data_IF_324393048228
#
_entry.id   IF_324393048228
#
_cell.length_a   1.000
_cell.length_b   1.000
_cell.length_c   1.000
_cell.angle_alpha   90.00
_cell.angle_beta   90.00
_cell.angle_gamma   90.00
#
_symmetry.space_group_name_H-M   'P 1'
#
loop_
_entity.id
_entity.type
_entity.pdbx_description
1 polymer ?
#
# COMPACT_ATOMS: atom_id res chain seq x y z
N UNK A 1 3.85 0.95 -21.41
CA UNK A 1 2.95 -0.14 -20.90
C UNK A 1 3.50 -1.52 -20.41
N UNK A 2 4.68 -2.08 -20.78
CA UNK A 2 4.96 -3.34 -20.30
C UNK A 2 5.43 -3.34 -18.78
N UNK A 3 5.54 -2.30 -18.12
CA UNK A 3 5.91 -2.15 -16.53
C UNK A 3 4.70 -1.77 -15.98
N UNK A 4 3.53 -1.46 -16.05
CA UNK A 4 2.32 -1.02 -15.53
C UNK A 4 2.26 -2.18 -15.08
N UNK A 5 2.26 -2.03 -13.45
CA UNK A 5 1.39 -3.18 -12.32
C UNK A 5 -0.07 -2.95 -12.78
N UNK A 6 -0.70 -4.47 -12.66
CA UNK A 6 -1.99 -4.72 -12.90
C UNK A 6 -2.49 -5.83 -14.22
N UNK A 7 -3.70 -6.33 -14.33
CA UNK A 7 -3.94 -7.09 -15.63
C UNK A 7 -4.29 -6.10 -16.81
N UNK A 8 -3.38 -6.84 -18.17
CA UNK A 8 -3.17 -6.96 -19.33
C UNK A 8 -4.80 -6.50 -19.78
N UNK A 9 -5.60 -7.13 -19.17
CA UNK A 9 -7.03 -7.60 -19.66
C UNK A 9 -8.14 -6.00 -18.96
N UNK A 10 -7.37 -5.36 -17.83
CA UNK A 10 -7.77 -4.37 -17.36
C UNK A 10 -7.57 -3.21 -18.54
N UNK A 11 -6.24 -3.34 -18.83
CA UNK A 11 -5.77 -1.84 -19.75
C UNK A 11 -6.42 -1.93 -20.76
N UNK A 12 -6.65 -3.43 -21.44
CA UNK A 12 -7.09 -3.62 -22.93
C UNK A 12 -9.00 -2.54 -22.79
N UNK A 13 -9.70 -3.33 -21.66
CA UNK A 13 -10.59 -2.74 -21.50
C UNK A 13 -11.13 -1.25 -21.54
N UNK A 14 -10.18 -0.36 -20.73
CA UNK A 14 -10.00 1.13 -20.36
C UNK A 14 -9.31 1.76 -21.75
N UNK A 15 -8.74 0.99 -22.63
CA UNK A 15 -8.83 1.35 -24.15
C UNK A 15 -9.65 1.08 -25.27
N UNK A 16 -10.58 0.31 -24.93
CA UNK A 16 -11.70 -0.17 -25.66
C UNK A 16 -12.87 0.94 -25.42
N UNK A 17 -13.24 1.42 -23.91
CA UNK A 17 -13.79 2.64 -23.47
C UNK A 17 -13.42 4.02 -23.68
N UNK A 18 -11.99 3.88 -24.44
CA UNK A 18 -11.59 5.61 -25.10
C UNK A 18 -10.36 6.22 -24.02
N UNK A 19 -9.94 5.41 -23.29
CA UNK A 19 -9.17 5.61 -21.76
C UNK A 19 -7.54 6.34 -22.69
N UNK A 20 -7.23 7.07 -22.70
CA UNK A 20 -5.48 7.79 -23.22
C UNK A 20 -5.42 7.23 -21.90
N UNK A 21 -3.89 6.56 -22.41
CA UNK A 21 -2.86 6.02 -21.08
C UNK A 21 -1.71 7.43 -21.52
N UNK A 22 -1.35 8.11 -20.87
CA UNK A 22 0.21 8.86 -21.04
C UNK A 22 1.14 7.85 -20.01
N UNK A 23 1.86 7.45 -20.71
CA UNK A 23 3.10 6.53 -20.18
C UNK A 23 4.24 7.12 -20.09
N UNK A 24 4.70 6.78 -18.54
CA UNK A 24 6.11 7.49 -18.41
C UNK A 24 6.05 8.64 -17.99
N UNK A 25 4.97 8.71 -16.97
CA UNK A 25 4.62 10.26 -16.71
C UNK A 25 4.57 10.11 -15.45
N UNK A 26 4.52 11.78 -14.80
CA UNK A 26 4.25 11.78 -13.33
C UNK A 26 3.63 13.01 -13.17
N UNK A 27 2.52 13.36 -12.50
CA UNK A 27 1.98 14.63 -12.01
C UNK A 27 2.43 15.55 -11.42
N UNK A 28 2.96 16.58 -11.65
CA UNK A 28 3.74 17.60 -10.87
C UNK A 28 2.89 18.22 -9.91
N UNK A 29 1.94 19.63 -10.83
CA UNK A 29 1.63 20.87 -10.34
C UNK A 29 0.17 20.23 -10.76
N UNK A 30 -1.03 20.73 -10.04
CA UNK A 30 -2.19 21.49 -10.46
C UNK A 30 -2.85 23.44 -10.59
N UNK A 31 -2.87 23.33 -11.76
CA UNK A 31 -2.84 24.47 -12.12
C UNK A 31 -4.81 25.37 -12.39
N UNK A 32 -4.90 26.43 -11.88
CA UNK A 32 -6.27 26.91 -11.49
C UNK A 32 -6.32 28.09 -10.51
N UNK A 33 -6.98 28.51 -10.47
CA UNK A 33 -7.38 29.88 -9.46
C UNK A 33 -8.49 28.93 -8.94
N UNK A 34 -9.91 28.68 -9.06
CA UNK A 34 -10.96 28.88 -8.12
C UNK A 34 -11.38 27.11 -8.22
N UNK A 35 -11.21 26.73 -9.92
CA UNK A 35 -10.89 24.90 -9.91
C UNK A 35 -9.84 24.54 -10.86
N UNK A 36 -9.32 23.59 -10.95
CA UNK A 36 -8.55 23.00 -11.77
C UNK A 36 -8.83 22.87 -13.56
N UNK A 37 -7.92 24.04 -13.79
CA UNK A 37 -7.94 23.98 -15.84
C UNK A 37 -6.98 23.06 -16.06
N UNK A 38 -5.82 22.34 -15.04
CA UNK A 38 -4.74 21.66 -16.20
C UNK A 38 -3.81 20.94 -15.34
N UNK A 39 -3.25 19.76 -15.39
CA UNK A 39 -2.35 19.20 -15.38
C UNK A 39 -1.09 18.99 -15.27
N UNK A 40 0.31 20.01 -14.85
CA UNK A 40 1.55 19.58 -15.46
C UNK A 40 2.08 18.91 -15.18
N UNK A 41 3.06 17.75 -16.05
CA UNK A 41 3.07 16.66 -15.93
C UNK A 41 4.89 16.36 -15.89
N UNK A 42 5.75 15.46 -15.67
CA UNK A 42 7.26 15.36 -15.78
C UNK A 42 6.95 14.30 -16.28
N UNK A 43 8.00 14.30 -17.52
CA UNK A 43 8.51 13.17 -18.28
C UNK A 43 9.61 12.03 -17.55
N UNK A 44 8.67 10.91 -17.52
CA UNK A 44 9.78 9.96 -16.51
C UNK A 44 10.38 9.03 -17.64
N UNK A 45 11.82 8.67 -16.97
CA UNK A 45 12.20 7.30 -18.05
C UNK A 45 12.90 6.07 -16.80
N UNK A 46 12.92 5.12 -17.30
CA UNK A 46 12.88 3.93 -16.65
C UNK A 46 14.67 4.10 -16.10
N UNK A 47 15.31 4.12 -14.92
CA UNK A 47 16.17 3.91 -14.33
C UNK A 47 16.57 2.02 -14.83
N UNK A 48 17.90 2.04 -14.45
CA UNK A 48 18.50 0.51 -14.05
C UNK A 48 17.12 -0.62 -12.70
N UNK A 49 17.10 -1.54 -13.40
CA UNK A 49 16.06 -3.04 -12.27
C UNK A 49 17.28 -2.40 -11.05
N UNK A 50 16.26 -2.84 -10.07
CA UNK A 50 17.27 -3.39 -8.88
C UNK A 50 16.88 -5.01 -8.86
N UNK A 51 16.99 -5.05 -7.30
CA UNK A 51 17.55 -6.85 -7.02
C UNK A 51 16.21 -7.31 -7.13
N UNK A 52 14.57 -6.69 -7.26
CA UNK A 52 13.44 -7.50 -7.61
C UNK A 52 13.07 -7.20 -9.48
N UNK A 53 13.84 -6.73 -9.74
CA UNK A 53 14.07 -6.71 -11.69
C UNK A 53 12.59 -5.59 -11.73
N UNK A 54 12.69 -4.45 -10.60
CA UNK A 54 11.90 -3.28 -10.91
C UNK A 54 12.33 -1.76 -10.87
N UNK A 55 12.26 -1.47 -12.02
CA UNK A 55 12.56 -0.47 -12.78
C UNK A 55 12.41 1.29 -12.18
N UNK A 56 13.28 1.53 -11.36
CA UNK A 56 12.78 3.03 -10.90
C UNK A 56 12.50 4.00 -11.74
N UNK A 57 11.15 4.83 -11.46
CA UNK A 57 10.94 5.70 -12.38
C UNK A 57 12.32 7.17 -11.91
N UNK A 58 13.06 7.67 -12.89
CA UNK A 58 13.63 8.59 -13.33
C UNK A 58 13.10 10.15 -14.08
N UNK A 59 12.50 11.39 -12.98
CA UNK A 59 11.99 12.52 -13.68
C UNK A 59 13.42 12.93 -14.53
N UNK A 60 12.95 13.44 -15.85
CA UNK A 60 13.51 14.15 -16.59
C UNK A 60 13.68 15.30 -16.79
N UNK A 61 14.54 16.15 -16.44
CA UNK A 61 14.55 17.33 -15.89
C UNK A 61 14.51 17.83 -16.89
N UNK A 62 14.06 19.47 -17.25
CA UNK A 62 13.06 20.22 -18.55
C UNK A 62 12.34 19.68 -19.49
N UNK A 63 11.73 18.28 -19.44
CA UNK A 63 10.53 17.68 -19.85
C UNK A 63 9.51 17.40 -19.23
N UNK A 64 8.90 18.95 -19.17
CA UNK A 64 7.78 18.66 -18.74
C UNK A 64 6.37 19.32 -19.59
N UNK A 65 5.17 18.57 -19.95
CA UNK A 65 4.31 19.21 -20.49
C UNK A 65 2.65 19.61 -19.63
N UNK A 66 2.12 20.47 -20.10
CA UNK A 66 0.58 20.82 -19.92
C UNK A 66 -0.41 19.86 -20.71
N UNK A 67 -1.37 19.45 -19.59
CA UNK A 67 -2.98 18.91 -20.17
C UNK A 67 -3.90 19.38 -19.10
N UNK A 68 -4.42 19.87 -20.25
CA UNK A 68 -5.79 20.42 -19.93
C UNK A 68 -6.99 19.41 -19.29
N UNK A 69 -7.40 20.02 -17.53
CA UNK A 69 -8.57 18.57 -17.24
C UNK A 69 -9.23 19.59 -16.64
N UNK A 70 -10.73 19.76 -16.73
CA UNK A 70 -11.78 20.45 -15.57
C UNK A 70 -11.91 19.31 -14.58
N UNK A 71 -11.06 18.21 -14.36
CA UNK A 71 -11.76 17.45 -13.09
C UNK A 71 -10.11 16.36 -13.25
N UNK A 72 -9.50 16.32 -11.56
CA UNK A 72 -8.49 15.45 -11.50
C UNK A 72 -8.41 14.39 -10.25
N UNK A 73 -8.61 13.52 -10.41
CA UNK A 73 -8.79 12.43 -9.78
C UNK A 73 -7.45 11.65 -8.96
N UNK A 74 -6.91 11.55 -7.55
CA UNK A 74 -5.70 10.85 -7.17
C UNK A 74 -6.26 9.95 -6.84
N UNK A 75 -5.99 8.73 -7.79
CA UNK A 75 -6.46 7.54 -7.80
C UNK A 75 -4.69 6.23 -6.98
N UNK A 76 -3.94 6.81 -6.31
CA UNK A 76 -3.02 6.50 -5.36
C UNK A 76 -3.06 5.49 -4.42
N UNK A 77 -2.22 4.69 -4.11
CA UNK A 77 -2.71 3.77 -2.97
C UNK A 77 -3.10 4.41 -1.97
N UNK A 78 -2.92 3.71 -0.72
CA UNK A 78 -3.16 3.87 0.52
C UNK A 78 -1.70 4.33 1.75
N UNK A 79 -1.87 4.93 2.27
CA UNK A 79 -0.91 4.94 3.16
C UNK A 79 -1.42 4.63 4.51
N UNK A 80 -0.63 3.52 5.39
CA UNK A 80 -1.10 3.38 6.42
C UNK A 80 -1.45 4.48 8.20
N UNK A 81 -2.53 3.91 8.17
CA UNK A 81 -2.89 5.22 9.47
C UNK A 81 -1.59 4.77 10.67
N UNK A 82 -0.98 5.33 11.08
CA UNK A 82 -0.31 6.07 12.41
C UNK A 82 -0.42 5.51 13.56
N UNK A 83 -0.67 3.95 14.04
CA UNK A 83 -1.86 3.22 15.05
C UNK A 83 -0.94 3.49 16.07
N UNK A 84 0.24 3.38 16.38
CA UNK A 84 1.12 3.65 17.36
C UNK A 84 0.55 4.82 17.91
N UNK A 85 0.20 6.45 17.28
CA UNK A 85 -0.44 7.30 17.78
C UNK A 85 -1.72 7.49 18.03
N UNK A 86 -2.65 6.54 17.53
CA UNK A 86 -3.71 6.65 17.49
C UNK A 86 -4.26 6.06 18.73
N UNK A 87 -3.61 4.77 19.35
CA UNK A 87 -3.63 4.04 19.98
C UNK A 87 -2.83 4.21 21.18
N UNK A 88 -2.17 5.69 21.34
CA UNK A 88 -1.65 6.23 22.38
C UNK A 88 -0.20 5.27 23.18
N UNK A 89 0.08 3.86 21.61
CA UNK A 89 0.90 2.88 22.27
C UNK A 89 2.20 3.29 21.31
N UNK A 90 3.23 4.19 21.65
CA UNK A 90 4.40 4.34 21.20
C UNK A 90 5.46 2.48 21.05
N UNK A 91 5.29 2.00 21.99
CA UNK A 91 6.48 1.02 22.09
C UNK A 91 5.97 -0.26 20.83
N UNK A 92 4.49 0.48 19.88
CA UNK A 92 4.26 -0.79 19.12
C UNK A 92 5.01 -1.05 17.74
N UNK A 93 5.49 -1.79 17.73
CA UNK A 93 6.75 -1.46 16.20
C UNK A 93 5.87 -1.10 14.90
N UNK A 94 6.53 -0.19 14.30
CA UNK A 94 6.12 -0.37 12.68
C UNK A 94 7.65 -0.49 11.71
N UNK A 95 6.54 -0.58 10.20
CA UNK A 95 8.25 -0.86 9.45
C UNK A 95 8.33 0.87 9.31
N UNK A 96 9.43 0.78 8.19
CA UNK A 96 9.97 1.91 7.33
C UNK A 96 8.72 2.60 6.98
N UNK A 97 7.73 1.84 6.32
CA UNK A 97 6.74 2.20 5.44
C UNK A 97 5.31 2.82 6.48
N UNK A 98 5.35 2.10 7.53
CA UNK A 98 4.08 2.99 8.63
C UNK A 98 3.62 1.31 8.92
N UNK A 99 3.39 0.30 8.08
CA UNK A 99 2.74 -1.03 8.82
C UNK A 99 3.67 -1.69 9.91
N UNK A 100 2.53 -2.47 10.80
CA UNK A 100 3.00 -2.89 11.90
C UNK A 100 3.75 -4.07 11.99
N UNK A 101 4.33 -4.61 12.41
CA UNK A 101 5.29 -5.30 12.57
C UNK A 101 4.51 -6.56 12.91
N UNK A 102 4.45 -7.81 12.62
CA UNK A 102 3.88 -8.75 12.86
C UNK A 102 4.87 -9.86 13.25
N UNK A 103 5.12 -11.22 13.59
CA UNK A 103 5.68 -12.78 13.29
C UNK A 103 4.93 -13.31 12.43
N UNK A 104 5.01 -13.58 11.46
CA UNK A 104 4.26 -14.12 10.13
C UNK A 104 3.78 -15.34 10.53
N UNK A 105 4.16 -16.27 11.79
CA UNK A 105 3.68 -17.44 12.07
C UNK A 105 2.66 -17.34 12.89
N UNK A 106 2.56 -16.04 13.84
CA UNK A 106 1.86 -16.22 14.89
C UNK A 106 1.03 -15.30 14.90
N UNK A 107 1.06 -13.90 14.07
CA UNK A 107 0.74 -12.95 13.62
C UNK A 107 0.87 -11.64 15.19
N UNK A 108 1.43 -12.40 16.14
CA UNK A 108 1.63 -11.60 17.14
C UNK A 108 2.83 -10.06 16.97
N UNK A 109 2.09 -9.36 17.56
CA UNK A 109 3.46 -7.95 17.50
C UNK A 109 4.33 -7.99 18.58
N UNK A 110 4.68 -7.17 18.92
CA UNK A 110 5.74 -7.05 19.79
C UNK A 110 4.98 -6.71 20.68
N UNK A 111 4.36 -6.35 20.89
CA UNK A 111 3.00 -6.31 22.39
C UNK A 111 2.48 -7.61 22.55
N UNK A 112 2.34 -7.95 23.85
CA UNK A 112 2.03 -9.19 24.07
C UNK A 112 0.24 -9.01 24.18
N UNK A 113 -0.04 -10.63 23.39
CA UNK A 113 -1.48 -10.77 23.05
C UNK A 113 -2.23 -9.64 21.97
N UNK A 114 -1.22 -8.48 21.29
CA UNK A 114 -1.85 -7.68 20.12
C UNK A 114 -1.28 -8.44 19.31
N UNK A 115 -2.12 -8.43 18.64
CA UNK A 115 -2.54 -9.02 16.83
C UNK A 115 -2.55 -8.42 15.81
N UNK A 116 -1.70 -8.11 14.64
CA UNK A 116 -2.68 -7.71 13.48
C UNK A 116 -2.65 -8.59 12.26
N UNK A 117 -3.37 -8.02 10.88
CA UNK A 117 -3.50 -8.84 10.03
C UNK A 117 -4.08 -8.17 9.24
N UNK A 118 -3.88 -8.43 7.53
CA UNK A 118 -4.23 -7.53 6.16
C UNK A 118 -3.15 -6.70 6.23
N UNK A 119 -3.95 -5.69 5.47
CA UNK A 119 -3.15 -4.57 4.75
C UNK A 119 -2.43 -3.73 5.59
N UNK A 120 -2.49 -3.51 6.94
CA UNK A 120 -1.78 -3.21 7.99
C UNK A 120 -0.38 -3.60 8.55
N UNK A 121 -0.35 -5.13 7.82
CA UNK A 121 0.78 -5.43 8.29
C UNK A 121 1.40 -5.55 6.69
N UNK A 122 1.05 -6.10 5.90
CA UNK A 122 1.67 -6.49 4.47
C UNK A 122 1.27 -5.08 3.42
N UNK A 123 0.99 -4.24 3.91
CA UNK A 123 0.31 -3.02 3.00
C UNK A 123 -0.53 -3.21 2.30
N UNK A 124 -0.99 -2.13 0.91
CA UNK A 124 -1.93 -2.23 0.04
C UNK A 124 -2.10 -4.17 -0.80
N UNK A 125 -2.92 -4.54 -0.52
CA UNK A 125 -2.91 -5.56 -1.19
C UNK A 125 -3.93 -6.53 -1.83
N UNK A 126 -4.13 -7.81 -1.88
CA UNK A 126 -5.20 -8.23 -2.43
C UNK A 126 -6.30 -8.85 -1.48
N UNK A 127 -7.31 -8.54 -1.55
CA UNK A 127 -8.74 -9.16 -0.33
C UNK A 127 -8.15 -10.84 -0.23
N UNK A 128 -8.04 -11.48 -1.00
CA UNK A 128 -7.36 -12.49 -0.91
C UNK A 128 -6.72 -13.28 0.24
N UNK A 129 -5.47 -12.01 0.60
CA UNK A 129 -4.88 -11.93 1.81
C UNK A 129 -5.03 -11.66 2.54
N UNK A 130 -6.20 -10.49 2.69
CA UNK A 130 -6.51 -10.53 3.80
C UNK A 130 -7.66 -11.22 4.84
N UNK A 131 -8.13 -11.67 3.86
CA UNK A 131 -9.08 -13.36 4.07
C UNK A 131 -8.31 -14.34 4.89
N UNK A 132 -7.32 -14.31 4.38
CA UNK A 132 -6.01 -15.43 4.71
C UNK A 132 -5.68 -14.88 5.97
N UNK A 133 -4.71 -13.70 6.01
CA UNK A 133 -3.93 -13.56 7.82
C UNK A 133 -5.03 -13.04 8.43
N UNK A 134 -6.98 -13.01 8.63
CA UNK A 134 -7.54 -12.68 9.27
C UNK A 134 -7.99 -14.07 9.87
N UNK A 135 -7.76 -14.99 8.88
CA UNK A 135 -8.05 -16.68 9.64
C UNK A 135 -7.06 -17.19 10.33
N UNK A 136 -5.98 -16.85 9.62
CA UNK A 136 -4.37 -17.41 10.26
C UNK A 136 -3.96 -16.31 11.79
N UNK A 137 -4.54 -15.27 11.59
CA UNK A 137 -3.87 -14.28 13.33
C UNK A 137 -5.70 -15.22 14.21
N UNK A 138 -7.06 -15.34 13.79
CA UNK A 138 -7.60 -15.85 14.85
C UNK A 138 -7.50 -17.46 15.14
N UNK A 139 -6.50 -17.68 14.56
CA UNK A 139 -6.50 -19.43 15.02
C UNK A 139 -5.44 -19.36 15.63
N UNK A 140 -3.95 -18.32 15.32
CA UNK A 140 -3.07 -17.95 16.28
C UNK A 140 -3.36 -17.50 18.23
N UNK A 141 -4.78 -16.19 17.58
CA UNK A 141 -5.22 -15.97 18.56
C UNK A 141 -5.73 -16.98 19.68
N UNK A 142 -6.75 -18.29 19.38
CA UNK A 142 -7.20 -19.31 20.14
C UNK A 142 -5.49 -19.95 20.33
N UNK A 143 -5.12 -20.14 19.86
CA UNK A 143 -3.84 -21.13 20.79
C UNK A 143 -2.91 -20.12 21.60
N UNK A 144 -3.16 -18.85 21.60
CA UNK A 144 -2.24 -18.06 22.48
C UNK A 144 -3.34 -18.14 23.94
N UNK A 145 -4.95 -18.18 23.41
CA UNK A 145 -5.80 -17.92 24.86
C UNK A 145 -5.64 -19.26 25.54
N UNK A 146 -5.64 -20.42 24.65
CA UNK A 146 -5.56 -21.77 25.72
C UNK A 146 -3.98 -22.04 25.90
N UNK A 147 -3.15 -21.99 25.74
CA UNK A 147 -2.03 -21.50 26.38
C UNK A 147 -1.69 -20.55 27.56
N UNK A 148 -2.84 -19.44 27.51
CA UNK A 148 -2.98 -19.11 28.89
C UNK A 148 -3.80 -20.11 29.80
N UNK A 149 -4.73 -20.07 29.65
CA UNK A 149 -5.23 -21.04 30.35
C UNK A 149 -5.11 -22.24 31.00
N UNK A 150 -4.23 -23.13 30.02
CA UNK A 150 -3.07 -24.21 30.87
C UNK A 150 -2.32 -23.65 32.04
N UNK A 151 -1.61 -22.36 31.61
CA UNK A 151 -0.78 -21.86 32.73
C UNK A 151 -1.32 -21.57 33.70
N UNK A 152 -2.84 -20.88 33.78
CA UNK A 152 -3.39 -20.65 35.12
C UNK A 152 -3.78 -21.38 35.96
N UNK A 153 -4.22 -22.99 34.80
CA UNK A 153 -4.58 -24.19 35.64
C UNK A 153 -3.49 -24.93 36.41
N UNK A 154 -2.23 -24.65 35.97
CA UNK A 154 -0.88 -25.28 36.78
C UNK A 154 -0.57 -24.40 38.05
N UNK A 155 -1.12 -23.45 38.25
CA UNK A 155 -0.78 -21.88 39.32
C UNK A 155 -1.57 -22.26 40.06
N UNK A 156 -3.29 -22.83 39.89
CA UNK A 156 -4.19 -23.04 40.95
C UNK A 156 -4.17 -24.38 41.54
#
# INVERSE_FOLDING_TARGET
>A
KENMPGSAREVLNAEEEGIEFIWLSSPKEFKGSDKVESLVVDKIKLGEPDESGRRKPIIQKNFEFEIKADIVIKALGFDPEELPKLFDEENLQVTKWGTIKTDFDTMETNLKGVFAAGDIVRGASLVVWAIKDGRDAAEAMKTYLENIKIKKSKVA
#
